data_IF_560394795941
#
_entry.id   IF_560394795941
#
_cell.length_a   1.000
_cell.length_b   1.000
_cell.length_c   1.000
_cell.angle_alpha   90.00
_cell.angle_beta   90.00
_cell.angle_gamma   90.00
#
_symmetry.space_group_name_H-M   'P 1'
#
loop_
_entity.id
_entity.type
_entity.pdbx_description
1 polymer ?
#
# COMPACT_ATOMS: atom_id res chain seq x y z
N UNK A 1 14.52 20.77 4.17
CA UNK A 1 14.13 21.80 2.69
C UNK A 1 13.24 20.98 1.92
N UNK A 2 11.98 21.20 2.19
CA UNK A 2 10.93 20.48 1.36
C UNK A 2 11.29 20.17 0.42
N UNK A 3 10.93 19.23 -0.22
CA UNK A 3 11.14 19.06 -2.04
C UNK A 3 10.40 20.12 -3.10
N UNK A 4 9.34 20.77 -2.48
CA UNK A 4 8.14 21.21 -3.46
C UNK A 4 9.08 22.78 -3.12
N UNK A 5 9.99 23.30 -1.68
CA UNK A 5 10.96 24.35 -1.97
C UNK A 5 11.63 24.44 -3.45
N UNK A 6 12.11 23.44 -3.54
CA UNK A 6 13.22 23.28 -4.45
C UNK A 6 12.31 23.14 -5.88
N UNK A 7 11.37 22.77 -5.98
CA UNK A 7 10.54 22.65 -7.08
C UNK A 7 9.97 24.20 -7.89
N UNK A 8 9.41 24.84 -7.07
CA UNK A 8 8.62 26.09 -6.90
C UNK A 8 9.48 27.02 -6.81
N UNK A 9 10.84 26.83 -6.60
CA UNK A 9 12.01 28.32 -6.34
C UNK A 9 10.77 29.62 -6.22
N UNK A 10 10.90 30.38 -5.03
CA UNK A 10 10.33 31.55 -4.78
C UNK A 10 9.36 32.34 -6.11
N UNK A 11 8.43 32.13 -6.62
CA UNK A 11 7.73 32.67 -7.51
C UNK A 11 6.68 33.24 -5.92
N UNK A 12 6.74 34.35 -5.48
CA UNK A 12 6.17 35.31 -5.04
C UNK A 12 4.28 35.26 -5.93
N UNK A 13 3.74 34.31 -6.26
CA UNK A 13 2.27 34.68 -6.91
C UNK A 13 1.59 35.69 -7.07
N UNK A 14 2.18 36.95 -7.00
CA UNK A 14 1.21 38.04 -6.98
C UNK A 14 0.30 37.50 -8.48
N UNK A 15 -0.84 36.56 -7.79
CA UNK A 15 -2.17 36.40 -8.49
C UNK A 15 -2.97 37.58 -7.86
N UNK A 16 -3.93 38.13 -8.72
CA UNK A 16 -4.95 39.24 -8.47
C UNK A 16 -5.75 38.51 -7.63
N UNK A 17 -6.33 38.72 -6.57
CA UNK A 17 -7.07 38.04 -5.72
C UNK A 17 -8.32 37.26 -6.19
N UNK A 18 -8.27 36.49 -6.69
CA UNK A 18 -9.56 35.11 -7.30
C UNK A 18 -10.30 35.14 -5.98
N UNK A 19 -12.15 35.51 -6.38
CA UNK A 19 -12.96 34.92 -5.11
C UNK A 19 -13.23 34.00 -5.76
N UNK A 20 -13.05 33.24 -3.96
CA UNK A 20 -13.42 31.82 -4.53
C UNK A 20 -14.75 31.88 -3.35
N UNK A 21 -15.95 30.39 -3.71
CA UNK A 21 -16.88 30.36 -3.37
C UNK A 21 -16.22 29.24 -2.74
N UNK A 22 -17.02 29.38 -1.21
CA UNK A 22 -16.25 28.06 -0.77
C UNK A 22 -17.26 26.94 -0.33
N UNK A 23 -16.74 25.92 -0.60
CA UNK A 23 -17.21 24.38 -0.82
C UNK A 23 -16.74 23.98 0.10
N UNK A 24 -17.34 23.14 1.22
CA UNK A 24 -17.43 22.50 2.47
C UNK A 24 -16.83 21.10 2.35
N UNK A 25 -16.22 21.02 1.31
CA UNK A 25 -15.30 20.01 1.28
C UNK A 25 -13.72 19.80 1.86
N UNK A 26 -13.29 19.45 3.03
CA UNK A 26 -12.12 19.95 3.54
C UNK A 26 -11.68 18.40 4.02
N UNK A 27 -10.43 17.74 3.61
CA UNK A 27 -9.57 16.85 4.00
C UNK A 27 -8.91 17.01 4.71
N UNK A 28 -8.81 16.08 6.04
CA UNK A 28 -7.41 16.64 7.03
C UNK A 28 -6.93 15.05 6.90
N UNK A 29 -5.65 15.10 6.52
CA UNK A 29 -4.75 14.19 6.86
C UNK A 29 -4.33 13.26 8.42
N UNK A 30 -4.51 11.99 8.27
CA UNK A 30 -4.71 11.81 9.31
C UNK A 30 -3.07 12.03 10.26
N UNK A 31 -2.62 12.89 11.27
CA UNK A 31 -1.68 13.40 11.62
C UNK A 31 -1.41 12.63 13.14
N UNK A 32 -2.26 11.45 13.47
CA UNK A 32 -2.33 10.68 14.47
C UNK A 32 -1.34 9.70 14.55
N UNK A 33 -1.47 9.01 15.81
CA UNK A 33 -0.64 7.65 16.42
C UNK A 33 -0.94 6.85 15.49
N UNK A 34 -1.86 6.84 14.12
CA UNK A 34 -2.50 5.46 14.10
C UNK A 34 -1.44 4.40 13.12
N UNK A 35 -0.61 5.75 12.35
CA UNK A 35 0.67 5.55 11.16
C UNK A 35 1.64 4.70 12.22
N UNK A 36 1.99 4.79 14.09
CA UNK A 36 2.91 4.11 14.51
C UNK A 36 2.38 2.78 15.08
N UNK A 37 0.75 2.28 14.64
CA UNK A 37 0.57 0.97 15.15
C UNK A 37 1.18 0.09 14.02
N UNK A 38 2.21 -1.06 14.67
CA UNK A 38 2.50 -1.62 14.03
C UNK A 38 1.92 -2.64 12.72
N UNK A 39 0.62 -3.05 13.33
CA UNK A 39 -0.23 -3.81 12.34
C UNK A 39 -0.58 -3.01 11.81
N UNK A 40 -1.16 -1.98 11.42
CA UNK A 40 -1.55 -1.15 10.33
C UNK A 40 -0.49 -0.85 9.50
N UNK A 41 0.95 0.08 9.85
CA UNK A 41 2.02 -0.19 9.00
C UNK A 41 1.97 -1.21 8.00
N UNK A 42 2.07 -2.56 8.59
CA UNK A 42 2.70 -3.75 8.30
C UNK A 42 1.61 -3.80 6.75
N UNK A 43 0.18 -4.00 7.61
CA UNK A 43 -0.64 -3.74 6.43
C UNK A 43 -0.84 -2.98 5.30
N UNK A 44 -0.52 -2.06 5.40
CA UNK A 44 -0.76 -1.09 4.65
C UNK A 44 1.06 -1.35 3.56
N UNK A 45 1.95 -1.56 4.09
CA UNK A 45 3.42 -1.97 3.23
C UNK A 45 3.03 -3.09 2.78
N UNK A 46 2.42 -3.90 3.32
CA UNK A 46 1.80 -5.54 2.43
C UNK A 46 1.38 -4.93 1.14
N UNK A 47 0.37 -4.36 0.78
CA UNK A 47 -0.72 -3.48 -0.21
C UNK A 47 0.35 -2.77 -0.94
N UNK A 48 1.13 -1.68 -0.26
CA UNK A 48 1.47 -0.64 -0.98
C UNK A 48 2.87 -1.46 -2.08
N UNK A 49 3.29 -2.37 -1.16
CA UNK A 49 4.71 -3.40 -2.06
C UNK A 49 4.24 -4.35 -3.37
N UNK A 50 2.86 -4.55 -3.10
CA UNK A 50 2.55 -5.10 -4.28
C UNK A 50 2.01 -4.99 -5.38
N UNK A 51 0.90 -3.25 -4.85
CA UNK A 51 0.29 -2.41 -5.70
C UNK A 51 1.94 -1.56 -6.66
N UNK A 52 2.72 -1.54 -5.99
CA UNK A 52 3.95 -0.57 -6.60
C UNK A 52 4.83 -1.88 -7.74
N UNK A 53 4.61 -2.85 -8.16
CA UNK A 53 4.53 -3.96 -8.83
C UNK A 53 4.07 -3.93 -10.16
N UNK A 54 2.95 -3.10 -10.50
CA UNK A 54 2.26 -2.62 -11.59
C UNK A 54 3.03 -2.22 -12.29
N UNK A 55 2.77 -2.65 -13.48
CA UNK A 55 3.81 -1.84 -15.02
C UNK A 55 2.50 -1.27 -15.59
N UNK A 56 2.63 -0.03 -16.17
CA UNK A 56 1.70 1.18 -17.19
C UNK A 56 2.05 0.49 -18.68
N UNK A 57 1.55 0.37 -19.32
CA UNK A 57 1.10 0.41 -20.40
C UNK A 57 0.27 1.74 -20.95
N UNK A 58 0.99 2.18 -22.08
CA UNK A 58 0.86 3.67 -22.81
C UNK A 58 0.78 3.53 -24.15
N UNK A 59 -0.07 3.81 -25.09
CA UNK A 59 0.45 4.18 -26.58
C UNK A 59 1.28 5.09 -26.38
N UNK A 60 1.55 5.89 -25.75
CA UNK A 60 2.54 6.94 -25.58
C UNK A 60 3.63 6.64 -24.79
N UNK A 61 4.87 6.76 -25.85
CA UNK A 61 5.89 6.10 -25.44
C UNK A 61 6.45 6.94 -23.96
N UNK A 62 6.51 8.50 -24.47
CA UNK A 62 7.18 9.46 -23.05
C UNK A 62 6.38 8.97 -21.96
N UNK A 63 5.14 9.00 -22.21
CA UNK A 63 3.94 9.18 -21.06
C UNK A 63 4.31 7.50 -20.24
N UNK A 64 4.70 6.34 -20.91
CA UNK A 64 4.75 5.10 -20.67
C UNK A 64 6.27 4.84 -20.20
N UNK A 65 6.99 5.83 -20.63
CA UNK A 65 8.13 5.89 -19.73
C UNK A 65 8.20 6.72 -18.51
N UNK A 66 7.45 7.52 -18.08
CA UNK A 66 7.21 8.52 -16.80
C UNK A 66 6.66 7.42 -16.18
N UNK A 67 6.12 6.62 -16.42
CA UNK A 67 5.40 5.90 -15.53
C UNK A 67 5.64 4.43 -15.26
N UNK A 68 6.91 4.36 -15.61
CA UNK A 68 8.12 2.93 -15.99
C UNK A 68 9.14 3.05 -14.90
N UNK A 69 10.04 3.76 -15.68
CA UNK A 69 11.45 4.42 -15.14
C UNK A 69 10.84 5.42 -14.46
N UNK A 70 11.14 6.82 -14.73
CA UNK A 70 11.33 7.62 -13.48
C UNK A 70 10.02 8.97 -13.48
N UNK A 71 9.31 9.14 -12.65
CA UNK A 71 8.44 9.85 -12.86
C UNK A 71 8.54 11.11 -12.70
N UNK A 72 10.02 11.13 -12.08
CA UNK A 72 10.30 13.17 -11.45
C UNK A 72 12.15 12.26 -10.96
N UNK A 73 12.47 13.80 -11.12
CA UNK A 73 14.14 13.58 -10.66
C UNK A 73 14.71 12.75 -9.47
N UNK A 74 13.50 12.56 -8.64
CA UNK A 74 14.00 11.77 -7.13
C UNK A 74 13.55 10.60 -6.95
N UNK A 75 12.29 9.98 -7.89
CA UNK A 75 11.90 8.88 -7.40
C UNK A 75 11.57 7.61 -8.62
N UNK A 76 11.43 6.39 -8.03
CA UNK A 76 11.52 5.76 -9.56
C UNK A 76 9.95 5.28 -9.58
N UNK A 77 9.41 4.58 -10.61
CA UNK A 77 8.05 4.50 -10.49
C UNK A 77 7.44 3.60 -9.86
N UNK A 78 8.33 2.66 -9.32
CA UNK A 78 8.40 1.90 -7.62
C UNK A 78 7.76 2.70 -6.79
N UNK A 79 8.83 3.61 -6.39
CA UNK A 79 8.20 4.59 -5.16
C UNK A 79 7.42 5.69 -5.27
N UNK A 80 7.01 5.72 -6.30
CA UNK A 80 5.78 6.50 -7.12
C UNK A 80 4.48 5.73 -6.62
N UNK A 81 4.25 4.46 -7.07
CA UNK A 81 2.91 3.73 -6.97
C UNK A 81 2.98 3.29 -5.51
N UNK A 82 4.36 3.00 -4.92
CA UNK A 82 4.55 2.59 -3.45
C UNK A 82 3.48 3.95 -2.11
N UNK A 83 3.81 5.27 -2.59
CA UNK A 83 3.84 6.04 -1.99
C UNK A 83 2.46 6.37 -2.10
N UNK A 84 2.11 6.32 -3.22
CA UNK A 84 0.54 6.54 -3.91
C UNK A 84 -0.57 5.71 -3.29
N UNK A 85 -0.15 3.75 -3.35
CA UNK A 85 -0.78 3.00 -2.56
C UNK A 85 -0.94 3.11 -0.92
N UNK A 86 0.02 3.80 -0.54
CA UNK A 86 0.11 3.85 1.23
C UNK A 86 -0.20 4.73 1.47
N UNK A 87 -0.26 6.32 0.59
CA UNK A 87 -1.29 7.01 1.23
C UNK A 87 -3.14 7.20 0.85
N UNK A 88 -3.13 6.16 -0.73
CA UNK A 88 -4.61 5.69 -0.51
C UNK A 88 -5.83 4.77 0.40
N UNK A 89 -4.51 4.14 0.68
CA UNK A 89 -5.07 3.11 1.92
C UNK A 89 -4.65 4.03 3.41
N UNK A 90 -4.07 4.83 3.87
CA UNK A 90 -3.76 5.51 5.08
C UNK A 90 -5.34 6.51 5.10
N UNK A 91 -5.18 7.53 4.00
CA UNK A 91 -5.95 8.66 4.41
C UNK A 91 -7.23 8.42 3.40
N UNK A 92 -7.69 7.25 3.03
CA UNK A 92 -8.58 7.28 1.65
C UNK A 92 -8.71 8.42 0.65
N UNK A 93 -7.43 9.20 0.23
CA UNK A 93 -7.93 9.57 -0.62
C UNK A 93 -5.67 10.45 -0.79
N UNK A 94 -5.22 9.62 -2.01
CA UNK A 94 -3.99 10.01 -2.65
C UNK A 94 -3.87 10.73 -3.65
N UNK A 95 -3.37 12.08 -3.94
CA UNK A 95 -2.94 12.55 -4.71
C UNK A 95 -1.64 13.29 -5.57
N UNK A 96 -1.65 13.29 -6.86
CA UNK A 96 -0.46 13.33 -7.60
C UNK A 96 -0.76 14.66 -8.27
N UNK A 97 -0.06 15.32 -8.46
CA UNK A 97 0.44 16.72 -9.36
C UNK A 97 1.14 16.34 -10.88
N UNK A 98 0.23 16.32 -11.81
CA UNK A 98 0.92 16.30 -13.00
C UNK A 98 1.84 17.53 -13.52
N UNK A 99 3.19 17.59 -13.42
CA UNK A 99 4.02 18.69 -14.08
C UNK A 99 3.70 19.21 -15.32
N UNK A 100 3.48 19.86 -16.06
CA UNK A 100 2.87 19.63 -17.11
C UNK A 100 4.44 21.25 -17.78
N UNK A 101 4.40 21.11 -18.86
CA UNK A 101 5.38 22.25 -19.00
C UNK A 101 4.47 23.35 -19.61
N UNK A 102 4.93 24.62 -19.33
CA UNK A 102 4.75 26.22 -19.58
C UNK A 102 4.71 26.18 -21.58
N UNK A 103 3.94 26.39 -21.79
CA UNK A 103 3.53 27.02 -23.11
C UNK A 103 4.49 28.19 -23.16
N UNK A 104 5.62 27.61 -23.98
CA UNK A 104 6.38 28.51 -24.02
C UNK A 104 5.74 29.32 -25.08
N UNK A 105 5.96 30.82 -24.92
CA UNK A 105 5.44 32.08 -25.61
C UNK A 105 6.68 31.93 -26.62
N UNK A 106 6.14 31.05 -27.41
CA UNK A 106 6.99 31.51 -29.12
C UNK A 106 6.34 30.73 -30.35
N UNK A 107 5.78 31.87 -31.10
CA UNK A 107 5.29 31.87 -32.62
C UNK A 107 4.21 31.87 -32.67
N UNK A 108 3.17 32.57 -32.98
CA UNK A 108 2.57 32.91 -34.43
C UNK A 108 1.73 31.48 -35.03
N UNK A 109 0.85 30.50 -34.58
CA UNK A 109 0.33 29.61 -35.41
C UNK A 109 -0.67 28.59 -34.58
N UNK A 110 -1.81 28.82 -34.53
CA UNK A 110 -2.71 27.95 -34.58
C UNK A 110 -3.66 27.33 -33.14
N UNK A 111 -4.43 28.16 -33.15
CA UNK A 111 -5.66 27.37 -32.29
C UNK A 111 -5.44 26.26 -31.41
N UNK A 112 -5.31 26.45 -30.41
CA UNK A 112 -4.75 25.35 -29.39
C UNK A 112 -6.44 25.32 -28.74
N UNK A 113 -7.06 24.27 -28.98
CA UNK A 113 -8.49 23.97 -29.04
C UNK A 113 -8.41 23.58 -27.15
N UNK A 114 -9.23 24.32 -26.44
CA UNK A 114 -9.54 24.73 -25.09
C UNK A 114 -9.68 23.33 -24.66
N UNK A 115 -9.96 22.60 -25.07
CA UNK A 115 -10.77 21.17 -25.05
C UNK A 115 -9.52 19.78 -24.56
N UNK A 116 -8.33 19.91 -25.53
CA UNK A 116 -7.13 18.55 -25.43
C UNK A 116 -6.24 18.66 -24.36
N UNK A 117 -7.08 18.00 -23.04
CA UNK A 117 -5.77 17.59 -22.31
C UNK A 117 -4.95 16.75 -22.25
N UNK A 118 -4.01 17.05 -23.34
CA UNK A 118 -2.86 16.08 -23.91
C UNK A 118 -1.79 15.47 -22.79
N UNK A 119 -1.38 14.24 -22.84
CA UNK A 119 -0.05 13.69 -22.61
C UNK A 119 1.00 14.19 -22.31
N UNK A 120 0.54 14.91 -23.91
CA UNK A 120 2.34 15.40 -24.14
C UNK A 120 2.51 16.46 -23.64
N UNK A 121 1.97 17.52 -22.77
CA UNK A 121 2.61 18.46 -22.36
C UNK A 121 3.45 18.31 -21.05
N UNK A 122 3.29 16.74 -20.52
CA UNK A 122 3.64 16.44 -18.88
C UNK A 122 5.18 16.08 -18.99
N UNK A 123 5.59 16.47 -18.20
CA UNK A 123 7.26 16.32 -17.61
C UNK A 123 7.42 15.49 -16.66
N UNK A 124 6.89 15.46 -15.16
CA UNK A 124 7.42 14.87 -14.37
C UNK A 124 5.48 14.76 -13.47
N UNK A 125 5.46 13.37 -12.49
CA UNK A 125 4.45 13.71 -11.72
C UNK A 125 4.94 12.83 -10.22
N UNK A 126 4.59 14.22 -9.45
CA UNK A 126 4.78 13.61 -8.29
C UNK A 126 4.09 13.00 -7.33
N UNK A 127 3.88 12.54 -5.96
CA UNK A 127 3.04 12.69 -5.00
C UNK A 127 2.94 13.36 -4.37
N UNK A 128 1.83 13.94 -3.78
CA UNK A 128 1.86 14.95 -2.39
C UNK A 128 1.16 14.25 -1.40
N UNK A 129 1.63 15.03 -0.13
CA UNK A 129 1.31 14.35 0.96
C UNK A 129 0.91 15.60 1.75
N UNK A 130 -0.08 16.28 1.25
CA UNK A 130 -0.40 17.71 2.24
C UNK A 130 -1.05 16.62 3.45
N UNK A 131 -1.07 17.80 5.03
CA UNK A 131 -1.87 17.58 5.91
C UNK A 131 -3.06 18.09 5.77
N UNK A 132 -4.08 19.25 4.27
CA UNK A 132 -5.21 19.19 4.25
C UNK A 132 -5.18 19.47 3.24
N UNK A 133 -6.44 19.57 2.62
CA UNK A 133 -6.77 19.87 1.57
C UNK A 133 -7.99 20.30 1.60
N UNK A 134 -8.49 22.07 0.80
CA UNK A 134 -9.52 22.43 0.65
C UNK A 134 -9.89 22.76 -1.02
N UNK A 135 -11.29 22.52 -1.30
CA UNK A 135 -11.39 22.42 -3.12
C UNK A 135 -12.26 23.46 -2.80
N UNK A 136 -11.60 24.46 -4.01
CA UNK A 136 -12.15 26.00 -4.09
C UNK A 136 -12.63 26.33 -5.76
N UNK A 137 -13.72 26.92 -5.63
CA UNK A 137 -14.18 26.59 -7.24
C UNK A 137 -13.95 28.01 -7.68
N UNK A 138 -12.83 28.10 -8.93
CA UNK A 138 -12.17 29.84 -9.27
C UNK A 138 -13.52 30.48 -9.91
N UNK A 139 -13.33 32.00 -9.86
CA UNK A 139 -13.96 32.84 -10.64
C UNK A 139 -14.43 32.54 -12.65
N UNK A 140 -13.20 31.59 -13.03
CA UNK A 140 -13.53 30.93 -14.28
C UNK A 140 -14.20 29.90 -14.09
N UNK A 141 -14.65 29.33 -12.91
CA UNK A 141 -15.29 27.59 -13.39
C UNK A 141 -14.95 26.62 -12.48
N UNK A 142 -13.30 26.72 -13.16
CA UNK A 142 -12.72 25.63 -12.39
C UNK A 142 -12.14 25.53 -11.22
N UNK A 143 -11.91 24.22 -11.19
CA UNK A 143 -11.73 23.86 -9.61
C UNK A 143 -10.34 23.54 -9.57
N UNK A 144 -10.24 24.22 -8.21
CA UNK A 144 -8.89 24.18 -7.95
C UNK A 144 -8.53 23.36 -6.44
N UNK A 145 -7.61 22.75 -6.22
CA UNK A 145 -6.69 22.36 -5.33
C UNK A 145 -6.04 22.98 -4.29
N UNK A 146 -6.57 23.28 -3.05
CA UNK A 146 -5.58 24.01 -1.56
C UNK A 146 -4.87 22.69 -1.02
N UNK A 147 -4.00 22.98 -1.16
CA UNK A 147 -3.07 21.87 -0.31
C UNK A 147 -2.00 22.63 0.61
N UNK A 148 -2.24 22.24 2.19
CA UNK A 148 -1.53 22.49 3.30
C UNK A 148 -0.41 21.80 3.37
N UNK A 149 0.55 21.34 3.57
CA UNK A 149 1.91 20.54 3.62
C UNK A 149 1.95 20.66 5.76
N UNK A 150 2.33 19.41 5.99
CA UNK A 150 3.13 19.54 7.81
C UNK A 150 4.30 20.55 7.66
N UNK A 151 4.97 21.27 7.35
CA UNK A 151 5.70 22.55 7.23
C UNK A 151 5.02 23.52 7.15
N UNK A 152 3.58 23.46 7.19
CA UNK A 152 2.45 25.44 7.25
C UNK A 152 2.47 25.54 5.54
N UNK A 153 2.93 25.05 4.68
CA UNK A 153 2.98 25.62 3.24
C UNK A 153 1.81 25.76 2.66
N UNK A 154 1.02 26.64 2.07
CA UNK A 154 0.25 26.06 1.54
C UNK A 154 0.34 26.65 -0.18
N UNK A 155 0.01 25.74 -1.21
CA UNK A 155 -0.08 25.72 -2.20
C UNK A 155 -1.30 25.77 -3.15
N UNK A 156 -1.72 26.25 -3.96
CA UNK A 156 -3.29 25.71 -4.79
C UNK A 156 -2.64 25.42 -6.27
N UNK A 157 -3.23 24.29 -6.54
CA UNK A 157 -3.16 23.43 -7.95
C UNK A 157 -4.56 23.51 -8.66
N UNK A 158 -4.59 23.73 -10.10
CA UNK A 158 -5.47 23.10 -10.91
C UNK A 158 -5.74 22.08 -10.76
N UNK A 159 -7.35 21.48 -9.96
CA UNK A 159 -7.54 20.09 -10.44
C UNK A 159 -7.68 19.69 -11.48
N UNK A 160 -7.73 20.03 -12.39
CA UNK A 160 -6.90 19.09 -13.93
C UNK A 160 -6.32 18.68 -13.70
N UNK A 161 -5.03 19.23 -12.87
CA UNK A 161 -3.31 18.73 -13.22
C UNK A 161 -3.59 18.01 -11.83
N UNK A 162 -4.42 17.67 -11.14
CA UNK A 162 -3.76 16.43 -10.16
C UNK A 162 -5.01 14.95 -10.33
N UNK A 163 -4.01 14.17 -10.62
CA UNK A 163 -4.50 12.93 -10.48
C UNK A 163 -4.84 12.57 -8.93
N UNK A 164 -6.39 12.29 -8.55
CA UNK A 164 -7.04 11.87 -7.02
C UNK A 164 -7.71 10.92 -7.18
N UNK A 165 -7.34 9.82 -6.33
CA UNK A 165 -7.81 8.44 -5.62
C UNK A 165 -8.28 8.59 -4.73
N UNK A 166 -9.38 7.90 -4.58
CA UNK A 166 -10.59 7.92 -3.59
C UNK A 166 -11.02 6.68 -2.63
N UNK A 167 -10.83 6.38 -1.59
CA UNK A 167 -11.69 4.82 -0.97
C UNK A 167 -13.15 5.44 -0.15
N UNK A 168 -13.69 4.80 0.03
CA UNK A 168 -14.76 5.16 0.83
C UNK A 168 -15.59 6.40 0.70
N UNK A 169 -15.41 6.41 -0.63
CA UNK A 169 -16.42 7.19 -1.52
C UNK A 169 -17.71 7.76 -1.64
N UNK A 170 -18.45 7.86 -0.05
CA UNK A 170 -20.02 7.68 -0.27
C UNK A 170 -20.56 9.36 0.35
N UNK A 171 -20.11 9.47 1.35
CA UNK A 171 -20.57 10.67 2.04
C UNK A 171 -19.96 11.83 1.54
N UNK A 172 -18.81 12.24 1.10
CA UNK A 172 -18.31 13.55 0.59
C UNK A 172 -18.29 13.29 -0.90
N UNK A 173 -18.67 14.14 -1.48
CA UNK A 173 -19.03 14.63 -3.27
C UNK A 173 -17.39 14.60 -3.78
N UNK A 174 -16.40 15.35 -3.26
CA UNK A 174 -15.06 15.29 -3.82
C UNK A 174 -14.11 14.53 -3.07
N UNK A 175 -14.11 13.92 -1.72
CA UNK A 175 -12.98 13.55 -1.01
C UNK A 175 -13.45 11.91 -1.15
N UNK A 176 -12.43 10.76 -0.56
CA UNK A 176 -12.91 9.84 0.05
C UNK A 176 -13.29 10.10 1.83
N UNK A 177 -13.89 9.20 2.08
CA UNK A 177 -14.80 9.43 3.23
C UNK A 177 -13.60 8.64 4.77
N UNK A 178 -13.71 9.58 6.06
CA UNK A 178 -13.18 9.68 7.13
C UNK A 178 -12.38 8.21 7.78
N UNK A 179 -11.23 7.95 7.63
CA UNK A 179 -11.10 6.53 8.60
C UNK A 179 -11.65 6.14 9.99
N UNK A 180 -12.21 7.34 10.48
CA UNK A 180 -12.99 7.01 11.67
C UNK A 180 -13.22 5.57 12.58
N UNK A 181 -13.62 4.91 11.73
CA UNK A 181 -13.94 3.74 12.08
C UNK A 181 -12.97 2.70 12.64
N UNK A 182 -11.41 3.22 11.58
CA UNK A 182 -9.89 2.73 11.76
C UNK A 182 -9.44 3.26 13.11
N UNK A 183 -9.60 4.11 13.32
CA UNK A 183 -9.21 5.18 14.01
C UNK A 183 -9.69 4.62 15.81
N UNK A 184 -10.53 4.31 15.81
CA UNK A 184 -11.23 3.51 17.11
C UNK A 184 -10.51 2.11 17.28
N UNK A 185 -10.49 1.29 16.48
CA UNK A 185 -9.92 0.26 16.30
C UNK A 185 -7.74 0.50 16.30
N UNK A 186 -7.61 1.49 16.26
CA UNK A 186 -6.34 1.69 16.31
C UNK A 186 -5.95 1.96 17.82
N UNK A 187 -6.81 2.80 18.45
CA UNK A 187 -6.72 3.73 19.64
C UNK A 187 -6.78 2.28 20.92
N UNK A 188 -7.77 1.78 20.28
CA UNK A 188 -7.80 0.27 21.48
C UNK A 188 -6.51 -0.74 21.34
N UNK A 189 -5.77 -1.45 20.16
CA UNK A 189 -4.52 -1.23 19.86
C UNK A 189 -3.67 -0.74 20.83
N UNK A 190 -3.45 0.47 20.84
CA UNK A 190 -2.57 0.88 21.73
C UNK A 190 -2.58 1.50 22.94
N UNK A 191 -3.83 1.27 23.59
CA UNK A 191 -4.23 1.06 24.98
C UNK A 191 -3.71 -0.37 25.11
N UNK A 192 -4.24 -1.53 24.49
CA UNK A 192 -3.71 -2.90 24.70
C UNK A 192 -2.14 -2.95 25.03
N UNK A 193 -1.46 -2.81 24.13
CA UNK A 193 0.03 -2.78 24.03
C UNK A 193 0.54 -1.78 25.29
N UNK A 194 -0.40 -0.50 25.51
CA UNK A 194 0.61 -0.07 26.96
C UNK A 194 -0.05 -1.17 27.78
N UNK A 195 -1.34 -1.70 28.25
CA UNK A 195 -1.86 -2.38 29.20
C UNK A 195 -0.48 -3.93 29.24
N UNK A 196 -0.19 -3.92 28.32
CA UNK A 196 0.57 -5.23 28.29
C UNK A 196 2.04 -4.35 28.52
N UNK A 197 2.51 -3.91 28.24
CA UNK A 197 3.76 -2.76 28.88
C UNK A 197 4.07 -2.30 30.34
N UNK A 198 2.69 -2.02 31.11
CA UNK A 198 2.15 -1.58 31.83
C UNK A 198 2.18 -2.82 32.63
N UNK A 199 1.96 -3.90 32.75
CA UNK A 199 1.85 -5.01 33.20
C UNK A 199 2.97 -5.77 33.20
N UNK A 200 4.02 -5.76 32.21
CA UNK A 200 5.33 -6.54 32.28
C UNK A 200 6.17 -5.36 33.16
N UNK A 201 5.98 -4.03 33.08
CA UNK A 201 6.57 -3.14 33.87
C UNK A 201 6.15 -3.29 35.82
N UNK A 202 4.74 -3.88 35.77
CA UNK A 202 4.53 -3.62 37.20
C UNK A 202 4.63 -5.19 37.92
N UNK A 203 5.04 -5.99 36.97
CA UNK A 203 4.45 -7.26 36.92
C UNK A 203 6.27 -7.70 37.95
N UNK A 204 6.98 -6.66 38.07
CA UNK A 204 8.04 -6.66 38.31
C UNK A 204 8.02 -5.83 39.72
N UNK A 205 7.11 -5.35 39.83
CA UNK A 205 7.15 -3.90 40.97
C UNK A 205 6.71 -3.70 42.51
N UNK A 206 6.00 -4.85 42.40
CA UNK A 206 4.98 -4.90 43.57
C UNK A 206 4.86 -6.27 44.66
N UNK A 207 6.39 -6.94 44.95
CA UNK A 207 6.78 -8.39 45.59
C UNK A 207 5.93 -8.73 46.63
N UNK A 208 5.32 -7.75 47.53
CA UNK A 208 5.06 -7.83 48.87
C UNK A 208 4.43 -6.73 49.46
N UNK A 209 4.09 -6.75 50.87
CA UNK A 209 3.87 -5.28 51.61
C UNK A 209 4.97 -6.01 52.89
N UNK A 210 5.79 -5.16 53.34
CA UNK A 210 6.61 -4.99 54.84
C UNK A 210 5.73 -4.59 55.91
N UNK A 211 5.22 -5.32 56.65
CA UNK A 211 3.97 -4.90 57.67
C UNK A 211 5.16 -4.44 58.78
N UNK A 212 5.40 -3.55 59.47
CA UNK A 212 5.78 -2.88 60.39
C UNK A 212 4.49 -3.46 61.92
N UNK A 213 4.85 -4.42 62.80
CA UNK A 213 4.55 -4.96 64.30
C UNK A 213 4.53 -3.56 65.35
N UNK A 214 5.45 -2.39 64.87
CA UNK A 214 5.42 -1.23 66.13
C UNK A 214 5.63 -0.18 65.13
N UNK A 215 5.00 0.93 66.26
CA UNK A 215 4.95 2.13 65.29
C UNK A 215 5.95 2.78 65.15
N UNK A 216 6.49 2.88 64.13
CA UNK A 216 7.93 3.55 63.40
C UNK A 216 7.74 4.68 62.71
N UNK A 217 8.59 5.75 63.08
CA UNK A 217 8.70 6.98 62.08
C UNK A 217 8.47 6.65 60.55
N UNK A 218 7.75 7.41 59.60
CA UNK A 218 7.49 7.55 58.08
C UNK A 218 8.82 7.34 57.53
N UNK A 219 9.53 8.00 58.04
CA UNK A 219 11.33 8.25 57.39
C UNK A 219 12.31 6.93 57.94
N UNK A 220 11.84 6.18 58.37
CA UNK A 220 12.06 5.06 59.64
C UNK A 220 11.98 3.89 58.71
N UNK A 221 10.47 3.91 58.12
CA UNK A 221 9.93 3.02 57.55
C UNK A 221 10.14 2.86 55.80
N UNK A 222 10.88 4.21 55.28
CA UNK A 222 11.24 4.67 54.03
C UNK A 222 12.55 3.96 54.12
N UNK A 223 13.19 4.36 54.98
CA UNK A 223 14.97 3.56 55.40
C UNK A 223 15.09 1.90 55.70
N UNK A 224 13.98 1.41 55.92
CA UNK A 224 13.91 0.01 56.30
C UNK A 224 13.62 -0.57 54.76
N UNK A 225 12.41 0.01 54.28
CA UNK A 225 12.15 -0.92 53.40
C UNK A 225 13.00 -0.57 52.14
N UNK A 226 14.25 0.46 52.24
CA UNK A 226 15.00 0.95 50.91
C UNK A 226 16.15 -0.35 51.41
N UNK A 227 16.53 -0.62 52.66
CA UNK A 227 17.50 -1.64 53.30
C UNK A 227 16.85 -2.91 52.71
N UNK A 228 15.90 -3.00 52.73
CA UNK A 228 15.38 -4.82 52.90
C UNK A 228 15.59 -4.86 50.68
N UNK A 229 14.74 -3.82 50.24
CA UNK A 229 15.09 -4.14 48.59
C UNK A 229 16.49 -4.34 48.48
N UNK A 230 17.55 -3.42 48.67
CA UNK A 230 18.94 -3.38 48.78
C UNK A 230 19.52 -4.91 48.76
N UNK A 231 19.07 -5.50 50.48
CA UNK A 231 19.60 -6.92 50.83
C UNK A 231 18.90 -8.30 50.02
N UNK A 232 17.58 -8.11 49.77
CA UNK A 232 16.86 -9.48 48.99
C UNK A 232 16.38 -9.15 47.86
N UNK A 233 16.62 -8.12 47.23
CA UNK A 233 16.12 -7.80 45.75
C UNK A 233 16.85 -7.57 44.69
N UNK A 234 18.09 -7.25 45.26
CA UNK A 234 19.18 -7.09 44.76
C UNK A 234 19.64 -8.18 43.61
N UNK A 235 20.12 -8.06 41.79
CA UNK A 235 20.06 -9.63 41.37
C UNK A 235 21.48 -9.80 41.49
N UNK A 236 22.45 -9.59 42.74
CA UNK A 236 23.77 -9.83 43.02
C UNK A 236 23.54 -10.55 44.33
N UNK A 237 22.13 -11.06 44.90
CA UNK A 237 22.50 -11.70 45.80
C UNK A 237 21.99 -13.10 45.65
N UNK A 238 22.68 -14.30 45.61
CA UNK A 238 22.99 -15.40 45.79
C UNK A 238 21.92 -16.00 46.15
N UNK A 239 20.97 -16.24 46.87
CA UNK A 239 20.91 -16.98 48.27
C UNK A 239 19.71 -17.32 48.39
N UNK A 240 18.51 -16.31 47.54
CA UNK A 240 17.09 -16.97 47.44
C UNK A 240 16.57 -17.09 48.97
N UNK A 241 17.16 -16.80 49.75
CA UNK A 241 16.83 -17.46 51.66
C UNK A 241 16.92 -15.71 52.16
N UNK A 242 15.96 -15.03 52.28
CA UNK A 242 15.61 -13.55 53.35
C UNK A 242 15.59 -14.10 54.99
N UNK A 243 16.34 -13.77 55.81
CA UNK A 243 15.70 -13.90 56.98
C UNK A 243 15.40 -12.37 57.39
N UNK A 244 14.27 -12.44 58.31
CA UNK A 244 13.40 -11.55 58.84
C UNK A 244 13.62 -11.31 60.45
N UNK A 245 14.13 -10.58 61.26
CA UNK A 245 13.85 -10.02 62.37
C UNK A 245 12.24 -10.01 63.06
N UNK A 246 11.62 -10.02 64.08
CA UNK A 246 10.14 -9.59 64.28
C UNK A 246 9.92 -8.47 64.54
N UNK A 247 10.45 -7.55 63.72
CA UNK A 247 9.85 -6.35 63.55
C UNK A 247 9.49 -6.02 62.19
N UNK A 248 9.46 -6.79 61.66
CA UNK A 248 8.56 -6.54 60.26
C UNK A 248 8.20 -8.00 59.50
N UNK A 249 6.99 -8.25 59.31
CA UNK A 249 6.13 -9.24 58.28
C UNK A 249 6.29 -8.67 56.69
N UNK A 250 7.22 -9.74 56.26
CA UNK A 250 7.00 -9.99 55.04
C UNK A 250 5.56 -10.07 54.29
N UNK A 251 4.40 -9.78 53.86
CA UNK A 251 3.63 -10.32 52.86
C UNK A 251 4.06 -10.44 51.66
N UNK A 252 3.90 -11.51 51.17
CA UNK A 252 3.88 -11.52 49.47
C UNK A 252 3.03 -11.16 48.60
N UNK A 253 2.62 -10.06 47.81
CA UNK A 253 1.28 -9.76 47.57
C UNK A 253 1.73 -11.03 46.19
N UNK A 254 -0.08 -11.45 46.14
CA UNK A 254 -0.10 -12.56 45.07
C UNK A 254 -0.96 -11.60 43.92
N UNK A 255 -0.40 -10.36 43.62
CA UNK A 255 -0.77 -9.91 42.66
C UNK A 255 -0.64 -10.54 40.81
N UNK A 256 -1.68 -11.42 40.53
CA UNK A 256 -1.73 -11.78 38.90
C UNK A 256 -1.21 -10.67 38.41
N UNK A 257 -0.46 -10.69 37.50
CA UNK A 257 -0.15 -9.50 36.61
C UNK A 257 -1.51 -9.61 35.49
N UNK A 258 -2.27 -8.60 35.22
CA UNK A 258 -3.08 -8.84 34.44
C UNK A 258 -2.50 -8.92 33.10
N UNK A 259 -2.96 -10.05 32.12
CA UNK A 259 -2.01 -10.41 31.16
C UNK A 259 -3.41 -9.77 29.60
N UNK A 260 -3.22 -9.59 28.97
CA UNK A 260 -4.26 -9.16 27.81
C UNK A 260 -4.37 -10.94 27.33
N UNK A 261 -5.51 -11.25 27.10
CA UNK A 261 -5.77 -12.25 26.67
C UNK A 261 -5.41 -12.28 25.14
N UNK A 262 -4.12 -13.13 24.55
CA UNK A 262 -4.26 -13.15 23.50
C UNK A 262 -4.65 -13.27 21.90
N UNK A 263 -6.48 -13.37 22.50
CA UNK A 263 -7.30 -14.02 21.42
C UNK A 263 -7.93 -12.42 21.30
N UNK A 264 -7.93 -11.41 22.47
CA UNK A 264 -8.34 -10.47 22.13
C UNK A 264 -7.41 -9.15 21.06
N UNK A 265 -5.80 -9.30 21.32
CA UNK A 265 -4.74 -8.85 20.59
C UNK A 265 -4.91 -9.79 18.99
N UNK A 266 -5.21 -10.50 19.08
CA UNK A 266 -5.24 -11.46 17.56
C UNK A 266 -6.31 -10.63 16.78
N UNK A 267 -7.62 -10.52 17.17
CA UNK A 267 -8.98 -10.17 17.55
C UNK A 267 -8.86 -8.58 16.44
N UNK A 268 -8.47 -7.97 17.73
CA UNK A 268 -8.12 -6.91 17.27
C UNK A 268 -7.37 -6.38 15.79
N UNK A 269 -5.58 -6.97 15.96
CA UNK A 269 -5.29 -6.66 14.91
C UNK A 269 -5.68 -7.23 13.18
N UNK A 270 -6.72 -8.90 13.41
CA UNK A 270 -7.53 -9.03 12.35
C UNK A 270 -8.58 -7.70 12.08
N UNK A 271 -9.39 -7.03 12.83
CA UNK A 271 -9.80 -6.15 12.60
C UNK A 271 -9.53 -5.22 11.57
N UNK A 272 -8.06 -4.80 12.04
CA UNK A 272 -7.31 -3.76 11.42
C UNK A 272 -7.11 -4.40 10.21
N UNK A 273 -6.66 -5.34 9.98
CA UNK A 273 -6.24 -5.70 8.52
C UNK A 273 -7.06 -5.99 7.21
N UNK A 274 -8.74 -7.01 8.25
CA UNK A 274 -9.61 -6.52 7.34
C UNK A 274 -10.37 -5.39 7.04
N UNK A 275 -10.42 -4.54 7.57
CA UNK A 275 -10.72 -3.23 6.98
C UNK A 275 -9.73 -2.43 6.17
N UNK A 276 -8.19 -2.85 5.98
CA UNK A 276 -8.12 -2.65 4.62
C UNK A 276 -8.05 -3.86 3.66
N UNK A 277 -8.32 -5.22 3.84
CA UNK A 277 -9.06 -5.51 2.59
C UNK A 277 -7.45 -6.57 2.79
N UNK A 278 -6.91 -7.06 3.66
CA UNK A 278 -5.39 -7.89 3.85
C UNK A 278 -5.18 -8.61 4.64
N UNK A 279 -5.36 -10.30 4.12
CA UNK A 279 -5.48 -11.25 5.36
C UNK A 279 -4.14 -11.30 5.83
N UNK A 280 -3.60 -11.67 6.75
CA UNK A 280 -2.78 -11.85 7.67
C UNK A 280 -1.61 -12.85 6.85
N UNK A 281 -1.71 -14.02 6.06
CA UNK A 281 -1.05 -14.43 5.02
C UNK A 281 -0.34 -13.50 3.94
N UNK A 282 -0.47 -12.85 3.45
CA UNK A 282 -0.47 -11.66 3.01
C UNK A 282 0.57 -10.61 3.49
N UNK A 283 0.32 -10.32 4.71
CA UNK A 283 1.62 -9.17 5.43
C UNK A 283 2.57 -9.64 5.48
N UNK A 284 2.23 -11.09 6.03
CA UNK A 284 3.18 -11.96 6.74
C UNK A 284 4.28 -12.59 5.69
N UNK A 285 3.78 -12.41 4.62
CA UNK A 285 4.58 -13.46 3.34
C UNK A 285 4.24 -15.15 3.39
N UNK A 286 3.37 -15.65 3.69
CA UNK A 286 2.66 -16.64 4.03
C UNK A 286 1.88 -18.00 3.61
N UNK A 287 1.47 -16.74 2.15
CA UNK A 287 0.56 -16.76 1.72
C UNK A 287 0.02 -18.35 0.54
N UNK A 288 -0.73 -18.62 0.09
CA UNK A 288 -0.92 -19.37 -1.27
C UNK A 288 -0.94 -19.19 -2.73
N UNK A 289 -0.79 -19.58 -3.68
CA UNK A 289 -1.20 -18.76 -4.37
C UNK A 289 -2.74 -18.27 -4.66
N UNK A 290 -4.01 -19.17 -4.38
CA UNK A 290 -5.25 -18.73 -4.06
C UNK A 290 -5.61 -17.96 -3.07
N UNK A 291 -4.74 -17.54 -2.42
CA UNK A 291 -4.88 -16.11 -1.06
C UNK A 291 -4.21 -15.39 -2.01
N UNK A 292 -3.24 -14.84 -3.01
CA UNK A 292 -2.41 -13.64 -3.53
C UNK A 292 -3.21 -13.70 -4.87
N UNK A 293 -4.28 -14.43 -5.22
CA UNK A 293 -4.88 -14.42 -6.40
C UNK A 293 -5.94 -13.17 -6.24
N UNK A 294 -6.96 -13.60 -4.81
CA UNK A 294 -8.07 -12.97 -4.02
C UNK A 294 -7.58 -12.01 -3.57
N UNK A 295 -6.51 -11.86 -3.11
CA UNK A 295 -5.94 -10.05 -2.91
C UNK A 295 -5.51 -9.84 -3.56
N UNK A 296 -4.74 -9.88 -5.16
CA UNK A 296 -4.53 -8.79 -6.18
C UNK A 296 -6.04 -8.51 -6.72
N UNK A 297 -6.90 -9.54 -6.95
CA UNK A 297 -8.53 -9.52 -7.50
C UNK A 297 -9.33 -8.17 -6.26
N UNK A 298 -8.94 -8.31 -5.47
CA UNK A 298 -9.95 -7.60 -4.77
C UNK A 298 -9.66 -6.23 -4.09
N UNK A 299 -7.99 -6.20 -4.14
CA UNK A 299 -7.12 -5.00 -3.67
C UNK A 299 -6.48 -4.34 -4.83
N UNK A 300 -5.87 -4.86 -5.72
CA UNK A 300 -4.89 -4.26 -6.34
C UNK A 300 -5.16 -4.11 -7.52
N UNK A 301 -5.95 -4.91 -8.03
CA UNK A 301 -6.68 -4.94 -9.62
C UNK A 301 -7.62 -3.59 -9.41
N UNK A 302 -8.78 -3.20 -8.51
CA UNK A 302 -9.58 -2.22 -8.18
C UNK A 302 -8.79 -1.10 -8.24
N UNK A 303 -8.04 -1.09 -7.52
CA UNK A 303 -6.85 0.24 -7.39
C UNK A 303 -5.92 0.65 -8.79
N UNK A 304 -5.92 -0.37 -9.40
CA UNK A 304 -4.93 -0.20 -10.63
C UNK A 304 -6.23 0.30 -11.74
N UNK A 305 -7.33 -0.14 -11.51
CA UNK A 305 -8.60 0.56 -12.59
C UNK A 305 -8.38 1.99 -12.36
N UNK A 306 -9.08 2.38 -11.14
CA UNK A 306 -8.87 3.12 -10.76
C UNK A 306 -7.68 4.60 -11.03
N UNK A 307 -6.93 3.88 -10.52
CA UNK A 307 -5.30 4.75 -11.49
C UNK A 307 -5.39 5.24 -12.97
N UNK A 308 -5.81 4.31 -13.55
CA UNK A 308 -5.70 3.91 -14.93
C UNK A 308 -7.02 5.43 -15.77
N UNK A 309 -8.21 4.75 -14.92
CA UNK A 309 -9.40 5.88 -15.09
C UNK A 309 -8.95 7.12 -15.14
N UNK A 310 -8.39 7.68 -14.01
CA UNK A 310 -7.99 9.40 -13.21
C UNK A 310 -6.91 9.35 -13.90
N UNK A 311 -6.06 8.46 -14.65
CA UNK A 311 -4.81 9.08 -15.46
C UNK A 311 -5.98 9.32 -17.10
N UNK A 312 -6.29 8.66 -17.24
CA UNK A 312 -7.22 8.85 -18.36
C UNK A 312 -7.98 10.10 -18.64
N UNK A 313 -8.58 10.31 -17.34
CA UNK A 313 -9.70 11.53 -17.08
C UNK A 313 -8.77 12.30 -17.27
N UNK A 314 -7.74 12.55 -16.58
CA UNK A 314 -6.56 13.89 -16.47
C UNK A 314 -5.98 14.30 -18.12
N UNK A 315 -5.69 13.50 -18.47
CA UNK A 315 -4.75 13.24 -19.80
C UNK A 315 -5.55 12.96 -21.14
N UNK A 316 -6.72 12.21 -21.41
CA UNK A 316 -6.60 11.96 -22.33
C UNK A 316 -6.08 10.40 -22.79
N UNK A 317 -5.26 10.09 -22.45
CA UNK A 317 -4.37 9.00 -22.88
C UNK A 317 -4.83 7.68 -21.90
N UNK A 318 -5.09 6.54 -22.96
CA UNK A 318 -4.91 5.26 -22.88
C UNK A 318 -4.15 4.55 -22.32
N UNK A 319 -4.09 4.20 -21.02
CA UNK A 319 -3.34 3.61 -20.03
C UNK A 319 -4.12 2.82 -18.88
N UNK A 320 -3.30 1.52 -18.98
CA UNK A 320 -3.34 0.40 -18.51
C UNK A 320 -2.28 0.72 -17.51
N UNK A 321 -2.87 -0.52 -16.29
CA UNK A 321 -2.27 -0.53 -15.20
C UNK A 321 -1.65 -2.40 -15.05
N UNK A 322 -1.02 -3.11 -15.16
CA UNK A 322 -1.01 -4.49 -14.66
C UNK A 322 0.27 -5.25 -14.55
N UNK A 323 -0.31 -5.89 -13.21
CA UNK A 323 0.57 -6.62 -12.94
C UNK A 323 1.58 -7.81 -13.65
N UNK A 324 2.15 -7.83 -13.60
CA UNK A 324 3.01 -9.13 -14.93
C UNK A 324 2.97 -9.94 -13.74
N UNK A 325 2.04 -10.34 -13.88
CA UNK A 325 1.64 -11.75 -12.76
C UNK A 325 2.44 -13.14 -12.86
N UNK A 326 2.65 -13.20 -14.33
CA UNK A 326 3.68 -14.54 -14.78
C UNK A 326 4.91 -14.57 -14.54
N UNK A 327 5.46 -13.32 -13.95
CA UNK A 327 6.73 -12.75 -14.04
C UNK A 327 7.14 -13.03 -12.39
N UNK A 328 6.00 -12.87 -12.00
CA UNK A 328 6.36 -12.99 -10.40
C UNK A 328 5.93 -14.28 -9.19
N UNK A 329 4.95 -14.51 -10.72
CA UNK A 329 4.46 -16.55 -10.21
C UNK A 329 5.53 -17.35 -9.85
N UNK A 330 5.32 -17.95 -9.24
CA UNK A 330 6.38 -19.59 -8.52
C UNK A 330 6.88 -20.38 -10.11
N UNK A 331 7.68 -20.52 -9.70
CA UNK A 331 8.97 -21.48 -10.94
C UNK A 331 7.82 -22.69 -11.18
N UNK A 332 6.82 -23.17 -10.22
CA UNK A 332 6.10 -24.64 -10.79
C UNK A 332 4.96 -24.01 -11.34
N UNK A 333 4.23 -22.43 -11.29
CA UNK A 333 3.34 -22.40 -11.96
C UNK A 333 3.52 -21.75 -13.36
N UNK A 334 4.53 -21.79 -13.42
CA UNK A 334 5.32 -21.07 -14.93
C UNK A 334 5.56 -22.53 -15.94
N UNK A 335 6.05 -23.34 -15.24
CA UNK A 335 6.25 -24.27 -16.06
C UNK A 335 4.89 -25.08 -16.04
N UNK A 336 4.14 -25.04 -15.69
CA UNK A 336 2.55 -25.48 -15.34
C UNK A 336 1.71 -24.73 -16.65
N UNK A 337 1.86 -23.38 -16.86
CA UNK A 337 1.14 -23.12 -17.91
C UNK A 337 2.34 -23.03 -18.96
N UNK A 338 3.30 -22.84 -19.36
CA UNK A 338 4.25 -23.30 -20.50
C UNK A 338 3.92 -25.03 -20.77
N UNK A 339 3.53 -25.56 -19.77
CA UNK A 339 3.16 -27.08 -20.51
C UNK A 339 1.39 -27.12 -20.73
N UNK A 340 0.81 -26.12 -20.67
CA UNK A 340 -0.49 -26.02 -21.08
C UNK A 340 -0.58 -25.19 -22.94
N UNK A 341 0.32 -23.90 -22.64
CA UNK A 341 0.07 -23.12 -23.77
C UNK A 341 1.07 -23.40 -24.84
N UNK A 342 2.28 -23.81 -24.20
CA UNK A 342 3.16 -24.23 -25.66
C UNK A 342 2.49 -25.43 -26.99
N UNK A 343 1.92 -26.47 -26.51
CA UNK A 343 1.11 -26.82 -27.61
C UNK A 343 0.39 -26.65 -28.19
N UNK A 344 -0.38 -25.64 -27.73
CA UNK A 344 -1.51 -24.91 -28.27
C UNK A 344 -0.79 -23.73 -29.16
N UNK A 345 0.32 -23.53 -29.36
CA UNK A 345 1.25 -22.53 -29.61
C UNK A 345 0.58 -20.92 -30.00
N UNK A 346 0.34 -20.64 -28.24
CA UNK A 346 0.02 -19.48 -28.05
C UNK A 346 1.09 -18.55 -27.55
N UNK A 347 2.20 -19.08 -27.51
CA UNK A 347 3.61 -18.31 -27.09
C UNK A 347 4.40 -19.31 -28.10
N UNK A 348 6.03 -18.67 -27.91
CA UNK A 348 6.92 -18.65 -29.00
C UNK A 348 8.17 -19.14 -27.84
N UNK A 349 9.25 -19.81 -28.25
CA UNK A 349 9.84 -20.56 -27.74
C UNK A 349 10.59 -19.19 -27.15
N UNK A 350 11.13 -18.07 -27.36
CA UNK A 350 11.99 -16.99 -26.65
C UNK A 350 10.84 -16.68 -25.57
N UNK A 351 9.76 -16.32 -25.75
CA UNK A 351 8.57 -15.63 -25.00
C UNK A 351 8.53 -16.83 -23.38
N UNK A 352 8.62 -18.11 -23.96
CA UNK A 352 8.69 -19.16 -22.76
C UNK A 352 10.05 -19.17 -22.21
N UNK A 353 11.24 -19.02 -22.99
CA UNK A 353 12.50 -18.10 -21.95
C UNK A 353 12.63 -17.37 -21.48
N UNK A 354 11.99 -16.48 -21.82
CA UNK A 354 11.53 -14.95 -20.72
C UNK A 354 10.89 -15.43 -19.53
N UNK A 355 9.93 -15.73 -19.62
CA UNK A 355 8.41 -16.53 -18.31
C UNK A 355 9.59 -16.87 -17.61
N UNK A 356 11.02 -17.81 -18.05
CA UNK A 356 11.50 -18.34 -17.01
C UNK A 356 13.15 -17.90 -16.69
N UNK A 357 13.49 -16.79 -16.81
CA UNK A 357 14.34 -16.01 -16.86
C UNK A 357 15.33 -16.56 -17.38
N UNK A 358 15.88 -17.32 -18.75
CA UNK A 358 16.21 -17.63 -19.38
C UNK A 358 16.68 -16.95 -20.84
N UNK A 359 18.16 -16.56 -21.35
CA UNK A 359 18.46 -15.72 -22.08
C UNK A 359 17.75 -15.97 -23.67
N UNK A 360 17.40 -15.25 -24.87
CA UNK A 360 16.73 -15.59 -26.32
C UNK A 360 17.58 -16.25 -26.63
N UNK A 361 17.08 -17.41 -27.68
CA UNK A 361 17.55 -18.39 -28.52
C UNK A 361 17.70 -17.76 -30.05
N UNK A 362 18.57 -17.62 -30.61
CA UNK A 362 18.23 -17.59 -32.33
C UNK A 362 17.08 -18.57 -33.01
N UNK A 363 16.25 -18.14 -33.54
CA UNK A 363 15.39 -18.28 -34.27
C UNK A 363 13.94 -19.29 -32.95
N UNK A 364 14.42 -18.29 -31.89
CA UNK A 364 13.37 -18.62 -30.73
C UNK A 364 11.89 -18.27 -30.98
N UNK A 365 11.98 -17.05 -31.90
CA UNK A 365 10.18 -15.96 -32.28
C UNK A 365 9.20 -17.20 -32.70
N UNK A 366 9.55 -18.41 -33.58
CA UNK A 366 8.90 -19.29 -33.70
C UNK A 366 7.37 -19.85 -32.69
N UNK A 367 6.35 -20.05 -33.29
CA UNK A 367 5.28 -20.86 -32.34
C UNK A 367 5.64 -22.34 -32.43
N UNK A 368 5.53 -23.21 -31.46
CA UNK A 368 5.31 -24.48 -31.62
C UNK A 368 4.28 -25.30 -31.29
N UNK A 369 3.60 -25.73 -31.96
CA UNK A 369 2.44 -26.66 -32.09
C UNK A 369 2.15 -27.94 -31.96
N UNK A 370 1.46 -28.36 -31.03
CA UNK A 370 1.34 -29.89 -31.08
C UNK A 370 0.46 -30.49 -32.57
N UNK A 371 1.10 -31.39 -33.08
CA UNK A 371 0.20 -32.21 -34.30
C UNK A 371 -0.72 -33.14 -33.73
N UNK A 372 -1.22 -32.67 -32.79
CA UNK A 372 -2.67 -33.48 -31.94
C UNK A 372 -3.84 -32.37 -31.78
N UNK A 373 -3.30 -31.08 -32.54
CA UNK A 373 -4.80 -30.06 -32.63
C UNK A 373 -4.98 -29.60 -34.15
N UNK A 374 -5.76 -29.99 -34.91
CA UNK A 374 -6.23 -29.57 -35.92
C UNK A 374 -6.74 -28.74 -35.96
N UNK A 375 -6.90 -27.57 -36.98
CA UNK A 375 -7.35 -26.60 -37.44
C UNK A 375 -9.22 -26.57 -37.30
N UNK A 376 -10.00 -25.82 -36.48
CA UNK A 376 -11.78 -26.42 -36.56
C UNK A 376 -12.20 -26.32 -37.79
N UNK A 377 -11.47 -25.57 -38.51
CA UNK A 377 -11.79 -25.49 -40.35
C UNK A 377 -11.40 -26.74 -41.07
N UNK A 378 -10.90 -27.98 -40.87
CA UNK A 378 -9.98 -28.87 -41.43
C UNK A 378 -10.58 -30.40 -40.48
N UNK A 379 -11.36 -30.14 -39.46
CA UNK A 379 -11.28 -31.12 -38.87
C UNK A 379 -11.99 -32.34 -39.44
N UNK A 380 -13.24 -31.65 -40.08
CA UNK A 380 -13.85 -32.65 -40.90
C UNK A 380 -13.39 -33.72 -41.94
N UNK A 381 -12.27 -32.26 -42.94
CA UNK A 381 -11.21 -33.42 -43.58
C UNK A 381 -10.79 -34.14 -42.72
N UNK A 382 -9.71 -34.22 -41.46
CA UNK A 382 -9.16 -35.38 -40.87
C UNK A 382 -10.00 -36.57 -40.60
N UNK A 383 -11.21 -36.20 -40.87
CA UNK A 383 -12.12 -37.68 -39.83
C UNK A 383 -12.66 -38.07 -41.37
N UNK A 384 -12.46 -37.47 -42.69
CA UNK A 384 -12.86 -38.22 -43.54
C UNK A 384 -11.92 -38.88 -43.97
N UNK A 385 -10.67 -38.42 -44.11
CA UNK A 385 -9.28 -39.05 -44.58
C UNK A 385 -8.90 -40.51 -43.35
N UNK A 386 -9.31 -40.75 -42.52
CA UNK A 386 -9.29 -42.13 -41.11
C UNK A 386 -10.26 -42.51 -42.02
N UNK A 387 -11.44 -42.62 -42.44
CA UNK A 387 -12.50 -43.41 -42.74
C UNK A 387 -12.21 -43.60 -44.29
N UNK A 388 -11.60 -43.49 -45.39
CA UNK A 388 -11.43 -43.90 -46.35
C UNK A 388 -9.74 -44.81 -45.89
N UNK A 389 -8.67 -44.27 -45.25
CA UNK A 389 -8.15 -45.76 -44.75
C UNK A 389 -8.44 -46.88 -44.33
N UNK A 390 -9.53 -47.13 -43.51
CA UNK A 390 -9.60 -47.77 -42.94
C UNK A 390 -11.01 -48.56 -43.86
N UNK A 391 -11.49 -47.75 -45.31
CA UNK A 391 -11.80 -49.30 -45.76
C UNK A 391 -11.09 -49.48 -47.25
N UNK A 392 -10.31 -48.96 -47.27
CA UNK A 392 -9.16 -49.33 -48.45
C UNK A 392 -8.04 -50.62 -47.70
N UNK A 393 -8.34 -51.18 -46.54
CA UNK A 393 -7.36 -52.03 -45.42
C UNK A 393 -7.72 -53.62 -45.87
N UNK A 394 -9.33 -53.70 -46.13
CA UNK A 394 -9.70 -55.15 -46.64
C UNK A 394 -10.54 -55.82 -47.95
N UNK A 395 -9.71 -55.48 -48.65
CA UNK A 395 -9.19 -56.29 -50.01
C UNK A 395 -8.08 -56.68 -50.45
N UNK A 396 -7.84 -58.14 -49.74
CA UNK A 396 -6.58 -59.15 -50.35
C UNK A 396 -7.49 -60.56 -49.80
N UNK A 397 -7.27 -61.74 -50.87
CA UNK A 397 -8.41 -62.68 -51.27
C UNK A 397 -7.91 -64.35 -50.24
#
# INVERSE_FOLDING_TARGET
MSILSKLFGRQTAQGKPQTFIEINSTFNSFSGTGYNSAAFRAAVDAIARHTAKLQAHSADNRFETLLTQAPNAYMSAYDLLYKTAAAYFTHNNAFMLLQRREPQLMSNSAETDPGQNSAQGITAIYPLNPSSVEFRPGSDGALYLECTFPDGWQITFPYADIIHLRRHFLINDLTGDSNAPLYALLDTADTLNQGISASVKNGTSIRGVLKFTSLVNPAQVKAEKEQFVSDYFNPGNNGGIAATDQRFDFVPANITPYSVPKEQFETITRQITDYLGVGASIVNGTYTENEFSAFYESIVEPFALQLAQEFRLKTGAEITFTAERMEFSSAVTKIKLLHEAAPLGLITVNEARKLLALPPVKDGDRRLQSLNYVSADKADAYQLEESEVSANGNTEP
#
